data_IF_031856509652
#
_entry.id   IF_031856509652
#
_cell.length_a   1.000
_cell.length_b   1.000
_cell.length_c   1.000
_cell.angle_alpha   90.00
_cell.angle_beta   90.00
_cell.angle_gamma   90.00
#
_symmetry.space_group_name_H-M   'P 1'
#
loop_
_entity.id
_entity.type
_entity.pdbx_description
1 polymer ?
#
# COMPACT_ATOMS: atom_id res chain seq x y z
N UNK A 1 8.82 30.20 9.04
CA UNK A 1 10.14 30.66 8.79
C UNK A 1 10.27 29.43 7.44
N UNK A 2 10.80 29.28 6.55
CA UNK A 2 10.99 28.16 5.93
C UNK A 2 12.43 27.16 6.15
N UNK A 3 12.50 26.12 6.40
CA UNK A 3 14.12 25.96 6.75
C UNK A 3 14.25 25.00 5.23
N UNK A 4 15.07 25.94 4.48
CA UNK A 4 15.51 24.75 3.23
C UNK A 4 16.93 24.43 3.90
N UNK A 5 17.08 22.83 3.13
CA UNK A 5 18.07 22.13 3.55
C UNK A 5 19.39 22.59 3.08
N UNK A 6 20.22 22.81 3.73
CA UNK A 6 21.83 23.42 2.95
C UNK A 6 22.14 22.08 2.25
N UNK A 7 22.43 21.88 0.94
CA UNK A 7 23.24 20.91 0.08
C UNK A 7 24.48 21.44 0.12
N UNK A 8 25.21 20.16 0.72
CA UNK A 8 26.85 20.41 0.93
C UNK A 8 27.59 20.40 -0.63
N UNK A 9 28.33 21.92 -1.20
CA UNK A 9 29.23 21.71 -2.44
C UNK A 9 29.36 20.32 -2.88
N UNK A 10 29.10 19.45 -3.97
CA UNK A 10 28.86 18.64 -4.24
C UNK A 10 28.02 16.90 -4.39
N UNK A 11 27.21 17.34 -2.78
CA UNK A 11 26.44 16.91 -3.05
C UNK A 11 24.87 16.23 -4.63
N UNK A 12 25.30 15.21 -4.56
CA UNK A 12 24.21 15.21 -6.29
C UNK A 12 22.56 15.67 -5.21
N UNK A 13 21.33 16.61 -5.75
CA UNK A 13 19.93 16.36 -5.40
C UNK A 13 19.48 14.87 -5.00
N UNK A 14 19.03 15.14 -3.45
CA UNK A 14 17.81 14.10 -3.50
C UNK A 14 17.02 14.03 -4.79
N UNK A 15 17.41 12.47 -5.69
CA UNK A 15 16.43 12.60 -6.41
C UNK A 15 15.01 12.35 -5.78
N UNK A 16 14.12 12.83 -6.62
CA UNK A 16 12.71 12.88 -5.96
C UNK A 16 12.36 11.31 -6.53
N UNK A 17 11.42 11.00 -5.12
CA UNK A 17 10.64 9.33 -5.48
C UNK A 17 10.33 9.60 -7.12
N UNK A 18 10.62 8.61 -7.78
CA UNK A 18 9.92 7.86 -9.21
C UNK A 18 8.69 8.21 -9.61
N UNK A 19 8.06 7.89 -8.39
CA UNK A 19 6.29 7.53 -8.04
C UNK A 19 5.78 9.10 -7.98
N UNK A 20 6.33 10.10 -8.30
CA UNK A 20 5.44 11.40 -8.29
C UNK A 20 5.14 11.80 -9.44
N UNK A 21 5.31 11.00 -10.58
CA UNK A 21 4.95 11.28 -11.79
C UNK A 21 3.69 10.31 -12.40
N UNK A 22 2.70 9.43 -11.62
CA UNK A 22 1.60 9.33 -11.23
C UNK A 22 0.47 10.27 -10.26
N UNK A 23 -0.94 10.72 -11.42
CA UNK A 23 -1.42 11.54 -11.06
C UNK A 23 -2.85 10.99 -10.51
N UNK A 24 -2.87 9.56 -10.08
CA UNK A 24 -4.46 8.80 -9.76
C UNK A 24 -3.93 8.13 -8.84
N UNK A 25 -4.66 8.53 -7.50
CA UNK A 25 -3.91 8.15 -6.10
C UNK A 25 -4.91 7.35 -5.71
N UNK A 26 -5.14 6.10 -4.40
CA UNK A 26 -6.13 6.55 -3.53
C UNK A 26 -5.68 6.10 -2.27
N UNK A 27 -6.08 5.99 -1.01
CA UNK A 27 -5.53 5.35 0.38
C UNK A 27 -6.33 4.80 1.32
N UNK A 28 -6.16 3.62 1.65
CA UNK A 28 -6.75 3.19 2.79
C UNK A 28 -6.02 2.51 4.09
N UNK A 29 -7.13 3.09 5.20
CA UNK A 29 -6.62 2.64 5.98
C UNK A 29 -6.41 1.37 6.87
N UNK A 30 -5.45 0.85 7.25
CA UNK A 30 -5.23 -0.92 8.19
C UNK A 30 -4.67 -0.40 9.66
N UNK A 31 -5.45 -1.00 10.09
CA UNK A 31 -4.80 -1.16 11.71
C UNK A 31 -3.78 -2.39 11.76
N UNK A 32 -3.14 -2.26 12.66
CA UNK A 32 -1.78 -3.61 13.07
C UNK A 32 -1.72 -3.39 14.64
N UNK A 33 -2.54 -3.62 15.06
CA UNK A 33 -2.60 -3.94 16.78
C UNK A 33 -1.67 -4.88 17.30
N UNK A 34 -0.70 -4.27 18.27
CA UNK A 34 0.01 -5.25 18.63
C UNK A 34 -0.16 -6.18 20.16
N UNK A 35 -1.45 -5.87 20.30
CA UNK A 35 -2.16 -6.66 21.51
C UNK A 35 -3.12 -6.90 21.32
N UNK A 36 -3.08 -7.69 19.97
CA UNK A 36 -4.33 -8.53 19.51
C UNK A 36 -4.13 -9.27 17.99
N UNK A 37 -3.56 -10.46 18.48
CA UNK A 37 -2.96 -11.25 17.30
C UNK A 37 -3.73 -11.29 16.03
N UNK A 38 -4.97 -12.19 16.64
CA UNK A 38 -6.04 -12.33 15.59
C UNK A 38 -5.88 -11.39 14.78
N UNK A 39 -6.82 -10.14 15.16
CA UNK A 39 -6.75 -8.48 14.54
C UNK A 39 -5.49 -8.57 13.67
N UNK A 40 -4.78 -8.86 14.43
CA UNK A 40 -3.26 -8.35 13.45
C UNK A 40 -3.18 -9.56 12.52
N UNK A 41 -3.54 -10.41 12.31
CA UNK A 41 -3.08 -11.73 11.53
C UNK A 41 -4.22 -11.41 10.47
N UNK A 42 -5.45 -10.72 10.73
CA UNK A 42 -6.18 -10.65 9.58
C UNK A 42 -5.78 -8.97 8.82
N UNK A 43 -5.16 -8.37 9.35
CA UNK A 43 -4.89 -6.94 8.59
C UNK A 43 -3.79 -7.40 7.90
N UNK A 44 -3.08 -8.51 8.54
CA UNK A 44 -1.89 -9.04 7.38
C UNK A 44 -2.41 -9.74 6.53
N UNK A 45 -3.53 -10.16 6.26
CA UNK A 45 -4.46 -11.09 5.38
C UNK A 45 -4.71 -10.01 4.48
N UNK A 46 -5.00 -9.10 4.80
CA UNK A 46 -5.87 -7.87 4.00
C UNK A 46 -5.25 -7.30 3.15
N UNK A 47 -3.87 -6.55 3.92
CA UNK A 47 -2.90 -6.28 3.35
C UNK A 47 -2.26 -7.51 1.95
N UNK A 48 -1.58 -8.67 2.28
CA UNK A 48 -2.04 -9.17 1.67
C UNK A 48 -2.49 -9.80 0.13
N UNK A 49 -3.60 -9.51 0.21
CA UNK A 49 -4.69 -9.86 -0.61
C UNK A 49 -4.69 -8.29 -1.33
N UNK A 50 -3.94 -6.97 -1.09
CA UNK A 50 -3.72 -6.12 -1.33
C UNK A 50 -2.47 -6.02 -2.46
N UNK A 51 -1.99 -6.54 -1.93
CA UNK A 51 -0.87 -6.21 -2.20
C UNK A 51 -0.51 -7.40 -3.65
N UNK A 52 -1.30 -8.18 -3.54
CA UNK A 52 -1.35 -9.35 -4.97
C UNK A 52 -2.13 -8.78 -5.82
N UNK A 53 -3.20 -7.54 -5.36
CA UNK A 53 -4.07 -7.04 -6.45
C UNK A 53 -3.61 -5.65 -6.88
N UNK A 54 -2.92 -5.46 -6.37
CA UNK A 54 -1.65 -4.18 -7.03
C UNK A 54 -0.80 -4.72 -7.99
N UNK A 55 -0.34 -6.10 -8.17
CA UNK A 55 0.60 -6.46 -8.36
C UNK A 55 -0.13 -6.75 -9.79
N UNK A 56 -1.14 -7.72 -9.65
CA UNK A 56 -1.94 -8.26 -11.01
C UNK A 56 -2.52 -7.09 -11.27
N UNK A 57 -2.76 -6.12 -11.46
CA UNK A 57 -3.42 -4.35 -12.26
C UNK A 57 -1.91 -3.44 -12.34
N UNK A 58 -0.34 -3.79 -12.35
CA UNK A 58 0.31 -3.13 -12.22
C UNK A 58 0.21 -1.53 -11.27
N UNK A 59 -0.33 -2.10 -10.44
CA UNK A 59 -0.71 -0.90 -9.70
C UNK A 59 0.45 -0.47 -8.20
N UNK A 60 0.65 0.36 -8.26
CA UNK A 60 2.01 0.62 -7.03
C UNK A 60 1.20 0.97 -5.27
N UNK A 61 2.03 0.22 -4.74
CA UNK A 61 1.44 0.09 -3.40
C UNK A 61 2.66 0.61 -2.73
N UNK A 62 2.26 1.90 -1.91
CA UNK A 62 3.38 1.90 -0.75
C UNK A 62 2.77 2.34 0.45
N UNK A 63 3.39 2.83 1.93
CA UNK A 63 2.45 2.82 2.92
C UNK A 63 2.96 4.29 3.90
N UNK A 64 2.24 4.81 4.70
CA UNK A 64 2.47 5.61 5.93
C UNK A 64 2.54 5.47 6.84
N UNK A 65 3.02 5.72 7.86
CA UNK A 65 2.50 5.61 9.21
C UNK A 65 1.78 6.75 9.75
N UNK A 66 0.21 6.55 9.59
CA UNK A 66 -0.23 7.58 10.27
C UNK A 66 -0.78 7.68 11.43
N UNK A 67 -1.09 6.76 12.33
CA UNK A 67 -0.97 7.44 13.75
C UNK A 67 -0.53 5.88 14.17
N UNK A 68 1.01 6.19 14.95
CA UNK A 68 1.64 5.05 15.93
C UNK A 68 0.96 4.83 17.03
N UNK A 69 0.21 5.66 17.87
CA UNK A 69 -0.68 5.18 19.18
C UNK A 69 -1.60 4.52 18.94
N UNK A 70 -2.29 4.13 17.50
CA UNK A 70 -3.42 3.60 17.17
C UNK A 70 -2.95 2.37 15.99
N UNK A 71 -1.84 2.32 16.18
CA UNK A 71 -0.89 1.26 14.67
C UNK A 71 -1.85 1.23 13.75
N UNK A 72 -2.12 2.70 13.23
CA UNK A 72 -2.66 2.95 11.75
C UNK A 72 -1.88 2.96 10.53
N UNK A 73 -1.70 2.30 9.72
CA UNK A 73 -0.73 2.83 8.33
C UNK A 73 -1.45 2.94 7.78
N UNK A 74 -1.36 3.81 6.98
CA UNK A 74 -2.10 4.21 5.84
C UNK A 74 -1.51 3.67 4.46
N UNK A 75 -2.33 2.74 3.46
CA UNK A 75 -1.42 2.21 2.13
C UNK A 75 -1.82 3.34 0.96
N UNK A 76 -1.35 3.27 0.11
CA UNK A 76 -1.55 4.20 -0.76
C UNK A 76 -0.93 3.78 -2.18
N UNK A 77 -1.90 3.83 -2.54
CA UNK A 77 -1.91 3.02 -3.96
C UNK A 77 -2.04 3.99 -5.42
N UNK A 78 -1.31 4.40 -6.28
CA UNK A 78 -1.31 4.92 -7.09
C UNK A 78 -1.02 4.01 -8.57
N UNK A 79 -1.76 4.52 -9.73
CA UNK A 79 -2.90 3.96 -10.62
C UNK A 79 -1.93 4.80 -12.03
N UNK A 80 -1.52 4.00 -12.97
CA UNK A 80 -0.99 3.90 -14.20
C UNK A 80 -1.56 4.60 -15.24
N UNK A 81 -3.27 3.75 -15.33
CA UNK A 81 -4.26 3.97 -16.06
C UNK A 81 -5.39 3.43 -15.24
N UNK A 82 -6.90 4.39 -15.55
CA UNK A 82 -7.96 4.14 -14.92
C UNK A 82 -8.47 2.72 -15.52
N UNK A 83 -8.39 1.69 -15.92
CA UNK A 83 -8.63 0.18 -16.25
C UNK A 83 -7.94 -0.12 -14.79
N UNK A 84 -6.48 -0.40 -14.73
CA UNK A 84 -6.06 -0.75 -13.68
C UNK A 84 -6.66 -0.61 -11.85
N UNK A 85 -6.76 0.94 -12.15
CA UNK A 85 -7.75 1.28 -10.93
C UNK A 85 -9.12 0.43 -11.05
N UNK A 86 -10.17 0.75 -11.92
CA UNK A 86 -11.22 -0.08 -12.17
C UNK A 86 -11.44 -1.74 -11.65
N UNK A 87 -10.37 -2.47 -12.09
CA UNK A 87 -10.05 -3.60 -11.90
C UNK A 87 -9.48 -3.60 -10.57
N UNK A 88 -8.37 -3.49 -9.94
CA UNK A 88 -7.89 -3.19 -8.80
C UNK A 88 -9.27 -2.81 -7.77
N UNK A 89 -10.12 -2.25 -7.74
CA UNK A 89 -11.18 -1.86 -6.93
C UNK A 89 -12.34 -3.26 -6.87
N UNK A 90 -12.40 -3.74 -8.63
CA UNK A 90 -13.34 -5.17 -8.46
C UNK A 90 -12.67 -5.59 -8.14
N UNK A 91 -11.16 -6.29 -7.78
CA UNK A 91 -10.46 -6.75 -7.18
C UNK A 91 -10.77 -7.14 -5.88
N UNK A 92 -10.63 -5.70 -4.92
CA UNK A 92 -10.79 -5.35 -3.49
C UNK A 92 -12.42 -6.20 -3.04
N UNK A 93 -13.34 -5.68 -4.23
CA UNK A 93 -14.80 -5.83 -3.74
C UNK A 93 -15.18 -7.51 -4.50
N UNK A 94 -14.06 -8.21 -4.31
CA UNK A 94 -14.84 -9.44 -5.26
C UNK A 94 -14.00 -10.29 -3.73
N UNK A 95 -13.62 -10.20 -3.06
CA UNK A 95 -13.02 -10.78 -1.33
C UNK A 95 -13.36 -9.92 0.08
N UNK A 96 -14.55 -10.76 0.30
CA UNK A 96 -14.61 -10.13 1.65
C UNK A 96 -13.83 -9.92 2.37
N UNK A 97 -12.84 -10.28 2.91
CA UNK A 97 -11.55 -9.63 3.55
C UNK A 97 -10.73 -8.25 3.03
N UNK A 98 -11.00 -7.90 1.93
CA UNK A 98 -10.14 -6.95 1.06
C UNK A 98 -11.40 -5.82 0.94
N UNK A 99 -12.57 -6.21 0.59
CA UNK A 99 -13.61 -5.48 0.40
C UNK A 99 -13.81 -4.13 1.32
N UNK A 100 -14.09 -3.03 0.18
CA UNK A 100 -13.71 -1.69 1.40
C UNK A 100 -14.95 -0.59 0.55
N UNK A 101 -15.76 -0.31 1.25
CA UNK A 101 -16.97 0.64 0.82
C UNK A 101 -16.42 1.83 0.42
N UNK A 102 -17.01 2.14 -0.92
CA UNK A 102 -16.53 3.49 -1.52
C UNK A 102 -16.25 4.48 -0.99
N UNK A 103 -16.99 4.75 -0.16
CA UNK A 103 -16.66 5.98 1.56
C UNK A 103 -15.41 5.88 1.87
N UNK A 104 -14.95 4.85 1.97
CA UNK A 104 -13.73 4.80 2.77
C UNK A 104 -12.08 5.11 1.91
N UNK A 105 -12.54 5.12 0.40
CA UNK A 105 -11.51 5.27 -0.55
C UNK A 105 -11.36 6.60 -1.31
N UNK A 106 -10.26 7.45 -0.23
CA UNK A 106 -10.15 8.30 -0.01
C UNK A 106 -8.69 9.12 -1.24
N UNK A 107 -9.13 10.13 -1.72
CA UNK A 107 -7.48 10.83 -2.21
C UNK A 107 -6.62 11.12 -1.08
N UNK A 108 -5.35 10.72 -1.44
CA UNK A 108 -3.98 11.12 -0.38
C UNK A 108 -3.79 12.66 -0.29
N UNK A 109 -3.37 13.69 0.66
CA UNK A 109 -3.27 14.83 0.36
C UNK A 109 -1.64 14.86 -0.29
N UNK A 110 -0.97 15.63 -0.67
CA UNK A 110 0.13 15.54 -1.39
C UNK A 110 1.43 15.41 -0.63
N UNK A 111 1.43 15.58 0.42
CA UNK A 111 2.45 15.72 1.92
C UNK A 111 2.38 14.56 2.16
N UNK A 112 1.50 13.36 2.43
CA UNK A 112 1.37 12.09 2.44
C UNK A 112 2.06 11.00 1.26
N UNK A 113 1.49 11.74 0.16
CA UNK A 113 2.35 11.17 -1.27
C UNK A 113 3.77 10.90 -1.52
N UNK A 114 3.98 12.30 -0.65
CA UNK A 114 5.83 12.68 -1.11
C UNK A 114 6.17 12.35 0.24
N UNK A 115 5.68 12.02 1.38
CA UNK A 115 5.99 10.84 2.38
C UNK A 115 6.10 9.05 2.53
N UNK A 116 5.16 8.95 1.34
CA UNK A 116 5.10 7.51 1.11
C UNK A 116 6.33 6.66 0.84
N UNK A 117 6.25 5.47 1.56
CA UNK A 117 7.78 4.72 1.25
C UNK A 117 7.44 3.34 1.12
N UNK A 118 8.07 2.67 0.43
CA UNK A 118 7.78 1.16 0.04
C UNK A 118 7.39 0.50 1.11
N UNK A 119 6.38 -0.51 1.26
CA UNK A 119 5.38 -1.42 2.65
C UNK A 119 6.81 -1.46 2.99
N UNK A 120 8.05 -2.36 2.64
CA UNK A 120 8.74 -3.02 3.12
C UNK A 120 9.63 -2.39 4.41
N UNK A 121 9.72 -1.31 4.46
CA UNK A 121 10.38 0.03 5.05
C UNK A 121 9.18 0.74 6.11
N UNK A 122 8.05 0.32 6.37
CA UNK A 122 7.31 0.85 7.12
C UNK A 122 6.06 -0.38 7.96
N UNK A 123 5.98 -1.72 7.30
CA UNK A 123 5.34 -2.32 8.22
C UNK A 123 6.01 -2.77 8.65
N UNK A 124 6.06 -3.68 9.96
CA UNK A 124 6.70 -4.63 10.22
C UNK A 124 6.90 -5.88 10.30
N UNK A 125 8.04 -5.96 10.25
CA UNK A 125 9.30 -7.42 9.73
C UNK A 125 8.08 -8.44 9.28
N UNK A 126 7.57 -8.88 10.63
CA UNK A 126 6.62 -9.96 10.68
C UNK A 126 5.33 -9.90 9.73
N UNK A 127 4.71 -8.61 10.07
CA UNK A 127 3.71 -8.02 9.06
C UNK A 127 4.26 -8.29 7.70
N UNK A 128 5.19 -7.79 6.54
CA UNK A 128 6.03 -8.12 5.91
C UNK A 128 6.19 -9.59 5.29
N UNK A 129 6.58 -10.12 6.45
CA UNK A 129 6.82 -11.23 5.95
C UNK A 129 5.63 -12.56 5.02
N UNK A 130 4.58 -11.86 5.96
CA UNK A 130 3.02 -12.63 6.09
C UNK A 130 2.52 -11.87 4.75
N UNK A 131 2.43 -10.72 4.77
CA UNK A 131 2.18 -9.95 3.19
C UNK A 131 2.73 -10.74 2.21
N UNK A 132 3.68 -10.70 2.08
CA UNK A 132 4.70 -11.52 1.19
C UNK A 132 4.11 -12.59 0.78
N UNK A 133 4.31 -13.56 1.58
CA UNK A 133 3.99 -14.79 1.28
C UNK A 133 2.32 -15.08 1.02
N UNK A 134 1.43 -14.35 1.47
CA UNK A 134 -0.32 -14.39 1.03
C UNK A 134 -0.05 -13.51 -0.35
N UNK A 135 0.67 -12.40 -0.82
CA UNK A 135 0.68 -12.51 -2.12
C UNK A 135 1.09 -13.48 -3.42
N UNK A 136 2.31 -13.79 -2.85
CA UNK A 136 2.98 -15.15 -3.72
C UNK A 136 2.18 -16.01 -3.76
N UNK A 137 1.09 -16.56 -2.89
CA UNK A 137 0.02 -17.91 -2.85
C UNK A 137 -0.98 -17.36 -3.93
N UNK A 138 -1.40 -16.37 -4.00
CA UNK A 138 -2.32 -15.86 -4.38
C UNK A 138 -2.24 -15.97 -5.72
N UNK A 139 -0.88 -14.91 -5.99
CA UNK A 139 -0.27 -14.79 -7.93
C UNK A 139 0.16 -16.22 -8.40
N UNK A 140 0.47 -16.98 -7.71
CA UNK A 140 0.96 -19.02 -8.00
C UNK A 140 -0.36 -19.07 -8.12
N UNK A 141 -1.50 -19.03 -7.40
CA UNK A 141 -2.61 -20.31 -7.42
C UNK A 141 -3.57 -20.14 -8.83
N UNK A 142 -3.57 -18.62 -9.70
CA UNK A 142 -3.81 -18.82 -11.13
C UNK A 142 -3.36 -19.78 -12.12
N UNK A 143 -1.78 -20.56 -11.49
CA UNK A 143 -1.71 -21.12 -12.39
C UNK A 143 -2.23 -22.58 -12.71
N UNK A 144 -3.28 -23.05 -11.88
CA UNK A 144 -3.47 -24.24 -11.77
C UNK A 144 -5.26 -24.73 -11.69
N UNK A 145 -5.78 -23.97 -12.44
CA UNK A 145 -6.78 -24.56 -13.22
C UNK A 145 -6.77 -24.55 -14.76
N UNK A 146 -6.43 -25.78 -15.16
CA UNK A 146 -6.43 -26.17 -16.56
C UNK A 146 -7.34 -28.16 -15.95
N UNK A 147 -8.40 -28.05 -16.04
CA UNK A 147 -9.08 -28.53 -16.36
C UNK A 147 -10.17 -28.50 -17.10
#
# INVERSE_FOLDING_TARGET
MSSTPIIPPGGMPPTPPHWLEESDWIVLIEFLPKDDVEDRTQAAERIGYMLAYAQMTDTRMLALLGDPRADAYELLFSFNSTENKAEFIRLLNSNELSACDEEFIQVPPQDEIDAAQPIAKVLPEDVVQRVTLIATMLMGGQSGIVQ
#
